data_IF_726143005359
#
_entry.id   IF_726143005359
#
_cell.length_a   1.000
_cell.length_b   1.000
_cell.length_c   1.000
_cell.angle_alpha   90.00
_cell.angle_beta   90.00
_cell.angle_gamma   90.00
#
_symmetry.space_group_name_H-M   'P 1'
#
loop_
_entity.id
_entity.type
_entity.pdbx_description
1 polymer ?
#
# COMPACT_ATOMS: atom_id res chain seq x y z
N UNK A 1 11.36 -18.59 10.52
CA UNK A 1 12.04 -18.06 9.14
C UNK A 1 11.43 -18.42 8.09
N UNK A 2 11.01 -17.25 7.23
CA UNK A 2 11.06 -17.74 5.99
C UNK A 2 12.06 -17.54 4.81
N UNK A 3 12.75 -18.81 4.12
CA UNK A 3 13.64 -18.67 3.30
C UNK A 3 13.34 -18.38 2.32
N UNK A 4 13.39 -16.86 1.59
CA UNK A 4 13.03 -16.59 0.78
C UNK A 4 13.41 -17.56 -0.68
N UNK A 5 14.52 -17.96 -0.78
CA UNK A 5 15.12 -18.66 -2.12
C UNK A 5 14.47 -19.77 -2.08
N UNK A 6 13.84 -20.55 -0.99
CA UNK A 6 13.03 -22.06 -1.52
C UNK A 6 11.68 -20.93 -1.77
N UNK A 7 11.02 -20.48 -1.65
CA UNK A 7 9.56 -19.53 -2.47
C UNK A 7 9.95 -19.51 -3.80
N UNK A 8 11.43 -18.80 -4.64
CA UNK A 8 11.49 -18.39 -5.71
C UNK A 8 12.40 -20.11 -6.05
N UNK A 9 12.68 -20.80 -5.85
CA UNK A 9 12.97 -22.32 -6.39
C UNK A 9 14.33 -22.33 -7.26
N UNK A 10 15.38 -21.28 -5.97
CA UNK A 10 16.94 -21.07 -6.77
C UNK A 10 17.13 -20.69 -8.43
N UNK A 11 15.38 -20.23 -9.06
CA UNK A 11 16.00 -19.65 -10.16
C UNK A 11 16.07 -18.67 -10.44
N UNK A 12 16.92 -17.79 -11.40
CA UNK A 12 17.40 -16.36 -11.60
C UNK A 12 16.33 -15.97 -12.29
N UNK A 13 15.89 -14.65 -12.30
CA UNK A 13 14.64 -13.88 -12.82
C UNK A 13 15.55 -12.76 -13.23
N UNK A 14 14.99 -12.19 -14.57
CA UNK A 14 15.38 -10.82 -14.72
C UNK A 14 14.64 -9.31 -13.90
N UNK A 15 13.85 -10.13 -13.37
CA UNK A 15 13.07 -8.69 -12.48
C UNK A 15 12.12 -9.48 -11.79
N UNK A 16 12.67 -9.26 -10.76
CA UNK A 16 12.02 -9.44 -9.39
C UNK A 16 10.97 -7.85 -9.12
N UNK A 17 9.98 -8.11 -9.33
CA UNK A 17 8.47 -7.45 -8.79
C UNK A 17 8.13 -7.38 -7.34
N UNK A 18 7.79 -6.74 -6.61
CA UNK A 18 7.55 -6.89 -5.03
C UNK A 18 6.02 -6.20 -4.84
N UNK A 19 5.16 -6.54 -3.68
CA UNK A 19 4.10 -5.94 -3.17
C UNK A 19 4.78 -5.08 -2.35
N UNK A 20 4.25 -3.54 -2.22
CA UNK A 20 5.16 -2.65 -1.23
C UNK A 20 4.55 -2.75 0.66
N UNK A 21 3.43 -3.07 0.38
CA UNK A 21 3.00 -3.29 2.04
C UNK A 21 2.21 -4.90 2.49
N UNK A 22 2.59 -4.93 3.88
CA UNK A 22 2.31 -6.22 4.31
C UNK A 22 3.28 -7.46 3.32
N UNK A 23 4.12 -6.94 2.22
CA UNK A 23 5.37 -7.62 1.82
C UNK A 23 6.36 -7.06 2.14
N UNK A 24 7.11 -6.27 1.37
CA UNK A 24 8.33 -5.50 1.74
C UNK A 24 8.20 -4.72 2.64
N UNK A 25 6.95 -4.19 3.34
CA UNK A 25 7.41 -3.00 4.85
C UNK A 25 5.59 -3.59 4.96
N UNK A 26 6.36 -4.33 6.28
CA UNK A 26 5.62 -5.39 7.08
C UNK A 26 4.72 -4.33 8.20
N UNK A 27 3.05 -4.14 8.15
CA UNK A 27 2.65 -3.89 9.55
C UNK A 27 2.40 -4.73 10.69
N UNK A 28 1.80 -3.99 11.62
CA UNK A 28 1.72 -4.74 13.00
C UNK A 28 0.32 -4.96 12.56
N UNK A 29 0.05 -6.08 14.14
CA UNK A 29 -1.50 -6.02 13.31
C UNK A 29 -2.49 -5.07 13.59
N UNK A 30 -2.29 -4.26 13.74
CA UNK A 30 -3.27 -3.09 13.88
C UNK A 30 -4.15 -2.53 12.24
N UNK A 31 -5.75 -3.13 12.19
CA UNK A 31 -6.34 -3.02 11.65
C UNK A 31 -6.29 -1.76 10.87
N UNK A 32 -6.84 -1.31 9.63
CA UNK A 32 -6.99 0.12 9.22
C UNK A 32 -7.36 0.64 9.58
N UNK A 33 -8.71 0.18 9.81
CA UNK A 33 -9.65 1.25 10.92
C UNK A 33 -9.07 1.45 12.22
N UNK A 34 -8.22 0.93 12.69
CA UNK A 34 -7.65 1.37 13.76
C UNK A 34 -6.80 2.42 13.58
N UNK A 35 -5.83 1.63 12.50
CA UNK A 35 -4.59 3.19 12.31
C UNK A 35 -5.49 4.59 11.20
N UNK A 36 -6.68 4.46 10.97
CA UNK A 36 -7.41 5.74 10.74
C UNK A 36 -7.73 6.34 11.47
N UNK A 37 -8.02 5.53 12.89
CA UNK A 37 -8.49 6.48 14.52
C UNK A 37 -7.30 7.02 14.69
N UNK A 38 -5.88 6.64 14.79
CA UNK A 38 -5.25 7.09 15.41
C UNK A 38 -4.88 8.37 15.00
N UNK A 39 -4.58 8.71 12.94
CA UNK A 39 -4.10 9.49 12.75
C UNK A 39 -5.60 10.43 12.50
N UNK A 40 -6.89 10.39 12.72
CA UNK A 40 -7.97 11.19 13.36
C UNK A 40 -7.24 12.25 14.30
N UNK A 41 -7.35 10.80 15.94
CA UNK A 41 -6.66 12.10 16.94
C UNK A 41 -5.32 13.19 16.91
N UNK A 42 -4.58 12.42 15.82
CA UNK A 42 -3.26 12.94 14.74
C UNK A 42 -3.63 14.55 14.33
N UNK A 43 -4.73 14.77 13.35
CA UNK A 43 -5.60 15.26 12.53
C UNK A 43 -6.34 16.21 13.63
N UNK A 44 -6.89 15.84 14.56
CA UNK A 44 -7.45 16.66 15.60
C UNK A 44 -6.92 17.85 15.74
N UNK A 45 -5.41 17.33 16.81
CA UNK A 45 -4.56 18.22 17.30
C UNK A 45 -3.54 19.07 16.53
N UNK A 46 -2.69 18.20 15.79
CA UNK A 46 -1.90 19.01 14.48
C UNK A 46 -2.91 19.78 13.41
N UNK A 47 -3.52 19.64 13.23
CA UNK A 47 -4.63 20.40 12.26
C UNK A 47 -5.64 21.44 12.78
N UNK A 48 -5.61 21.11 14.44
CA UNK A 48 -6.67 22.24 14.92
C UNK A 48 -7.82 21.60 14.65
N UNK A 49 -8.65 20.66 13.96
CA UNK A 49 -9.99 20.40 13.50
C UNK A 49 -10.51 20.00 14.90
N UNK A 50 -12.08 21.33 15.07
CA UNK A 50 -12.70 21.54 15.60
C UNK A 50 -13.79 20.11 16.52
N UNK A 51 -13.85 19.31 15.10
CA UNK A 51 -14.52 18.41 15.15
C UNK A 51 -14.26 16.95 16.28
N UNK A 52 -15.06 16.19 16.88
CA UNK A 52 -14.83 15.07 17.35
C UNK A 52 -13.91 13.69 16.63
N UNK A 53 -12.79 13.10 17.33
CA UNK A 53 -12.36 11.99 16.68
C UNK A 53 -13.23 11.35 16.04
N UNK A 54 -14.39 11.02 16.29
CA UNK A 54 -14.95 10.07 15.86
C UNK A 54 -16.21 10.38 14.52
N UNK A 55 -16.08 12.17 14.33
CA UNK A 55 -16.41 12.42 13.39
C UNK A 55 -15.02 12.29 12.24
N UNK A 56 -14.17 12.70 12.49
CA UNK A 56 -13.04 12.81 11.76
C UNK A 56 -12.93 11.49 11.19
N UNK A 57 -12.60 10.32 11.81
CA UNK A 57 -12.48 8.78 11.62
C UNK A 57 -13.61 8.20 10.88
N UNK A 58 -15.18 8.63 10.93
CA UNK A 58 -15.87 8.35 10.29
C UNK A 58 -16.09 9.19 8.82
N UNK A 59 -15.83 10.45 9.13
CA UNK A 59 -15.42 11.54 7.62
C UNK A 59 -14.67 10.89 6.32
N UNK A 60 -13.52 9.70 7.00
CA UNK A 60 -12.18 9.48 6.34
C UNK A 60 -12.64 8.13 5.75
N UNK A 61 -13.35 7.19 6.48
CA UNK A 61 -14.14 6.30 6.03
C UNK A 61 -15.20 6.48 4.63
N UNK A 62 -15.84 7.44 5.35
CA UNK A 62 -16.83 7.57 4.34
C UNK A 62 -16.64 8.08 2.89
N UNK A 63 -15.63 9.14 3.13
CA UNK A 63 -14.29 9.46 2.08
C UNK A 63 -14.09 8.80 0.86
N UNK A 64 -13.12 7.55 1.73
CA UNK A 64 -12.79 6.25 1.15
C UNK A 64 -13.53 5.90 -0.03
N UNK A 65 -14.86 5.62 0.97
CA UNK A 65 -16.21 4.41 0.25
C UNK A 65 -16.74 5.61 -0.64
N UNK A 66 -16.74 6.72 -0.70
CA UNK A 66 -17.69 7.42 -2.01
C UNK A 66 -16.21 7.78 -3.13
N UNK A 67 -14.83 7.75 -2.73
CA UNK A 67 -13.79 7.95 -3.63
C UNK A 67 -13.66 6.71 -4.71
N UNK A 68 -13.86 5.95 -4.03
CA UNK A 68 -13.91 4.02 -4.85
C UNK A 68 -14.73 3.81 -5.04
N UNK A 69 -16.27 4.41 -5.41
CA UNK A 69 -17.70 3.88 -5.79
C UNK A 69 -17.58 5.00 -6.23
N UNK A 70 -16.83 6.04 -7.02
CA UNK A 70 -16.87 7.44 -7.78
C UNK A 70 -15.91 7.05 -8.62
N UNK A 71 -14.91 6.77 -8.61
CA UNK A 71 -13.49 6.11 -9.04
C UNK A 71 -14.18 4.11 -9.68
N UNK A 72 -14.69 3.53 -8.97
CA UNK A 72 -15.39 2.09 -9.62
C UNK A 72 -16.20 2.19 -10.89
N UNK A 73 -16.48 3.07 -11.04
CA UNK A 73 -17.82 3.50 -12.46
C UNK A 73 -16.64 3.83 -13.38
N UNK A 74 -15.28 4.53 -13.43
CA UNK A 74 -14.32 4.64 -14.11
C UNK A 74 -13.54 3.65 -14.55
N UNK A 75 -13.48 2.70 -15.09
CA UNK A 75 -13.13 1.33 -15.07
C UNK A 75 -11.26 1.46 -14.76
N UNK A 76 -10.91 2.34 -15.11
CA UNK A 76 -9.20 2.15 -14.93
C UNK A 76 -8.88 2.78 -13.54
N UNK A 77 -9.65 3.87 -12.92
CA UNK A 77 -8.93 4.97 -12.23
C UNK A 77 -8.84 4.61 -10.57
N UNK A 78 -8.13 4.71 -9.82
CA UNK A 78 -8.04 4.65 -8.32
C UNK A 78 -7.88 5.78 -7.65
N UNK A 79 -8.62 5.89 -6.18
CA UNK A 79 -8.14 7.74 -5.81
C UNK A 79 -6.95 7.26 -5.21
N UNK A 80 -6.63 8.25 -5.22
CA UNK A 80 -5.14 8.68 -4.22
C UNK A 80 -5.70 9.49 -3.07
N UNK A 81 -4.74 9.95 -1.70
CA UNK A 81 -4.99 10.20 -0.53
C UNK A 81 -5.15 11.66 -0.79
N UNK A 82 -4.59 12.75 -1.85
CA UNK A 82 -5.01 14.05 -1.50
C UNK A 82 -6.78 14.04 -1.85
N UNK A 83 -6.93 13.22 -2.99
CA UNK A 83 -8.81 13.18 -3.23
C UNK A 83 -9.51 12.82 -1.97
N UNK A 84 -9.17 11.83 -1.56
CA UNK A 84 -9.65 11.18 0.05
C UNK A 84 -9.53 12.56 1.02
N UNK A 85 -8.63 13.03 0.96
CA UNK A 85 -8.33 14.42 1.96
C UNK A 85 -9.79 15.66 1.89
N UNK A 86 -9.85 15.83 0.77
CA UNK A 86 -10.59 16.73 0.03
C UNK A 86 -11.81 16.64 0.24
N UNK A 87 -12.03 15.09 0.13
CA UNK A 87 -13.71 14.48 0.19
C UNK A 87 -14.31 14.29 1.79
N UNK A 88 -12.80 14.44 2.67
CA UNK A 88 -13.13 14.27 4.15
C UNK A 88 -12.75 15.47 5.18
N UNK A 89 -12.83 16.51 4.18
CA UNK A 89 -12.48 17.92 4.71
C UNK A 89 -13.62 18.22 4.23
N UNK A 90 -14.55 17.98 3.31
CA UNK A 90 -15.53 18.78 2.70
C UNK A 90 -16.97 17.84 3.72
N UNK A 91 -16.87 16.67 3.66
CA UNK A 91 -17.79 16.21 4.31
C UNK A 91 -17.98 16.32 5.92
N UNK A 92 -16.52 17.31 6.81
CA UNK A 92 -16.30 17.69 8.16
C UNK A 92 -16.66 19.09 8.23
N UNK A 93 -17.02 19.58 6.79
CA UNK A 93 -16.74 21.22 6.58
C UNK A 93 -15.58 21.89 7.38
N UNK A 94 -14.92 21.77 6.89
CA UNK A 94 -13.43 22.47 7.59
C UNK A 94 -12.84 22.73 6.36
N UNK A 95 -12.60 24.01 6.16
CA UNK A 95 -11.70 24.85 5.33
C UNK A 95 -9.79 24.65 5.14
N UNK A 96 -10.01 24.03 4.00
CA UNK A 96 -8.18 24.05 3.55
C UNK A 96 -8.27 24.40 2.75
N UNK A 97 -6.77 24.77 2.36
CA UNK A 97 -6.07 25.36 1.47
C UNK A 97 -4.98 24.30 1.40
N UNK A 98 -3.73 24.17 -0.09
CA UNK A 98 -2.86 23.25 -0.08
C UNK A 98 -1.80 23.16 0.98
N UNK A 99 -1.47 23.58 1.39
CA UNK A 99 -0.64 23.79 2.61
C UNK A 99 -1.17 22.93 3.78
N UNK A 100 -2.30 22.82 3.92
CA UNK A 100 -3.24 22.17 4.82
C UNK A 100 -3.31 20.69 4.34
N UNK A 101 -3.67 20.56 3.17
CA UNK A 101 -3.57 18.93 2.48
C UNK A 101 -2.35 18.35 2.84
N UNK A 102 -1.58 19.09 2.51
CA UNK A 102 0.15 19.12 2.29
C UNK A 102 0.63 18.30 3.84
N UNK A 103 0.17 19.32 5.02
CA UNK A 103 0.16 19.11 6.34
C UNK A 103 -0.51 17.35 6.74
N UNK A 104 -1.96 17.49 6.30
CA UNK A 104 -2.49 15.81 6.52
C UNK A 104 -1.87 15.05 6.05
N UNK A 105 -1.34 15.08 4.86
CA UNK A 105 -0.60 13.83 3.83
C UNK A 105 1.17 13.66 4.79
N UNK A 106 1.79 14.60 5.34
CA UNK A 106 2.94 14.65 6.34
C UNK A 106 3.03 13.90 7.69
N UNK A 107 1.99 14.40 8.23
CA UNK A 107 1.03 13.58 9.23
C UNK A 107 0.60 12.02 9.09
N UNK A 108 0.08 11.55 7.95
CA UNK A 108 0.03 10.21 7.89
C UNK A 108 1.49 9.56 7.32
N UNK A 109 2.05 9.92 6.61
CA UNK A 109 3.46 9.72 6.12
C UNK A 109 4.16 9.06 7.72
N UNK A 110 4.15 10.30 8.25
CA UNK A 110 4.93 10.39 9.47
C UNK A 110 3.96 9.05 10.47
N UNK A 111 3.39 9.00 10.65
CA UNK A 111 2.16 7.44 11.19
C UNK A 111 2.63 6.78 10.54
N UNK A 112 2.34 6.04 9.08
CA UNK A 112 2.60 5.30 8.41
C UNK A 112 4.10 4.43 8.94
N UNK A 113 5.01 5.42 8.58
CA UNK A 113 6.18 5.71 9.04
C UNK A 113 6.81 4.64 10.26
N UNK A 114 5.58 4.81 11.39
CA UNK A 114 6.37 4.87 12.86
C UNK A 114 5.54 3.16 13.08
N UNK A 115 5.01 2.88 11.86
CA UNK A 115 4.20 1.13 12.30
C UNK A 115 4.47 0.48 11.33
N UNK A 116 5.24 0.72 10.50
CA UNK A 116 6.02 -0.10 9.58
C UNK A 116 7.06 -0.52 10.01
N UNK A 117 7.78 -1.55 9.60
CA UNK A 117 9.07 -2.50 9.85
C UNK A 117 9.66 -2.81 8.31
N UNK A 118 10.74 -2.98 8.52
CA UNK A 118 11.14 -3.77 6.95
C UNK A 118 10.88 -5.14 7.43
N UNK A 119 10.38 -5.82 5.92
CA UNK A 119 10.50 -7.31 6.02
C UNK A 119 12.29 -7.92 5.90
N UNK A 120 13.07 -7.86 6.68
CA UNK A 120 14.71 -7.84 5.94
C UNK A 120 14.98 -8.74 5.93
N UNK A 121 14.56 -9.93 5.77
CA UNK A 121 14.77 -11.26 4.57
C UNK A 121 13.97 -11.02 3.21
N UNK A 122 13.10 -10.47 3.18
CA UNK A 122 12.93 -9.97 2.09
C UNK A 122 13.86 -9.25 0.66
N UNK A 123 13.91 -7.95 1.89
CA UNK A 123 14.81 -6.90 1.88
C UNK A 123 16.18 -7.25 1.43
N UNK A 124 16.71 -8.01 2.44
CA UNK A 124 18.27 -8.93 1.96
C UNK A 124 17.93 -9.66 1.03
N UNK A 125 17.10 -10.68 0.20
CA UNK A 125 16.91 -11.74 -1.19
C UNK A 125 17.00 -10.43 -2.17
N UNK A 126 16.06 -9.53 -2.05
CA UNK A 126 16.03 -8.68 -3.14
C UNK A 126 17.35 -7.85 -3.46
N UNK A 127 18.05 -7.51 -2.69
CA UNK A 127 19.44 -6.85 -2.65
C UNK A 127 20.53 -7.35 -2.95
N UNK A 128 20.43 -9.09 -3.23
CA UNK A 128 21.07 -9.92 -3.55
C UNK A 128 21.13 -10.34 -5.04
N UNK A 129 19.70 -10.56 -5.73
CA UNK A 129 19.27 -10.49 -6.50
C UNK A 129 19.63 -9.34 -7.72
N UNK A 130 19.10 -7.80 -6.90
CA UNK A 130 19.91 -6.72 -7.32
C UNK A 130 21.35 -6.94 -7.98
N UNK A 131 22.04 -7.05 -6.61
CA UNK A 131 23.95 -7.07 -7.03
C UNK A 131 23.97 -8.23 -7.89
N UNK A 132 23.31 -9.35 -8.71
CA UNK A 132 23.52 -10.34 -9.83
C UNK A 132 22.89 -9.98 -10.65
N UNK A 133 22.72 -8.41 -11.08
CA UNK A 133 21.84 -8.20 -12.54
C UNK A 133 20.89 -8.43 -12.43
N UNK A 134 19.85 -8.84 -11.72
CA UNK A 134 18.29 -8.67 -11.84
C UNK A 134 17.62 -7.00 -11.48
N UNK A 135 16.64 -6.77 -11.95
CA UNK A 135 15.99 -5.26 -11.76
C UNK A 135 15.24 -5.89 -10.30
N UNK A 136 14.80 -5.16 -9.81
CA UNK A 136 13.99 -4.84 -8.83
C UNK A 136 12.77 -4.26 -8.81
N UNK A 137 11.85 -3.86 -8.92
CA UNK A 137 10.39 -3.03 -8.81
C UNK A 137 9.93 -3.16 -7.83
N UNK A 138 9.11 -2.21 -7.43
CA UNK A 138 7.92 -2.04 -6.45
C UNK A 138 6.80 -1.91 -7.01
N UNK A 139 5.29 -2.43 -6.47
CA UNK A 139 4.18 -2.40 -7.32
C UNK A 139 3.48 -2.12 -5.73
N UNK A 140 2.75 -1.38 -5.93
CA UNK A 140 1.64 -0.62 -4.92
C UNK A 140 0.02 -0.73 -4.92
N UNK A 141 -0.79 -1.44 -4.72
CA UNK A 141 -2.56 -1.05 -4.73
C UNK A 141 -3.05 0.35 -4.19
N UNK A 142 -2.26 0.81 -3.12
CA UNK A 142 -2.37 1.61 -2.03
C UNK A 142 -3.22 3.62 -2.39
N UNK A 143 -3.96 3.76 -1.85
CA UNK A 143 -4.33 4.89 -1.94
C UNK A 143 -3.01 6.18 -2.12
N UNK A 144 -1.55 5.72 -1.41
CA UNK A 144 -0.30 6.71 -1.75
C UNK A 144 0.05 6.68 -2.73
N UNK A 145 0.63 7.86 -3.23
CA UNK A 145 1.86 7.63 -4.62
C UNK A 145 2.91 7.31 -4.78
N UNK A 146 3.65 6.76 -5.82
CA UNK A 146 5.08 6.88 -5.51
C UNK A 146 6.07 7.37 -5.05
N UNK A 147 6.29 8.28 -4.86
CA UNK A 147 6.62 9.92 -4.26
C UNK A 147 6.56 9.37 -3.07
N UNK A 148 5.41 9.81 -2.24
CA UNK A 148 4.79 9.13 -1.03
C UNK A 148 5.67 7.54 -0.35
N UNK A 149 5.63 6.85 -1.37
CA UNK A 149 5.80 5.10 -1.15
C UNK A 149 7.70 4.86 -0.98
N UNK A 150 8.24 5.84 -2.16
CA UNK A 150 9.62 6.00 -2.00
C UNK A 150 10.32 6.87 -0.83
N UNK A 151 9.72 7.91 -0.34
CA UNK A 151 10.03 8.72 1.21
C UNK A 151 9.89 7.91 2.32
N UNK A 152 8.62 6.80 2.59
CA UNK A 152 8.68 5.55 3.43
C UNK A 152 9.35 4.61 3.02
N UNK A 153 9.68 4.23 1.91
CA UNK A 153 10.90 3.14 1.93
C UNK A 153 12.18 3.92 2.17
N UNK A 154 12.49 4.93 1.56
CA UNK A 154 14.03 5.46 1.94
C UNK A 154 13.98 5.80 3.62
N UNK A 155 13.28 6.17 4.22
CA UNK A 155 13.32 6.21 5.55
C UNK A 155 13.42 5.45 6.66
N UNK A 156 12.25 4.02 5.77
CA UNK A 156 12.63 2.49 6.96
C UNK A 156 13.53 1.50 6.17
N UNK A 157 14.06 1.99 4.90
CA UNK A 157 15.78 0.84 4.55
C UNK A 157 16.09 1.30 3.93
N UNK A 158 17.19 2.26 5.01
CA UNK A 158 18.27 3.07 4.91
C UNK A 158 19.00 1.74 3.47
N UNK A 159 19.55 2.55 1.92
CA UNK A 159 20.39 1.45 1.27
C UNK A 159 19.76 0.96 0.52
N UNK A 160 18.23 0.26 0.65
CA UNK A 160 17.56 -0.05 -0.40
C UNK A 160 16.98 0.30 -1.32
N UNK A 161 17.10 0.06 -2.65
CA UNK A 161 16.85 1.02 -3.80
C UNK A 161 15.81 0.36 -5.10
N UNK A 162 14.52 0.90 -4.96
CA UNK A 162 14.20 -0.06 -6.14
C UNK A 162 14.71 0.88 -7.33
N UNK A 163 14.17 -0.02 -8.29
CA UNK A 163 14.55 0.49 -10.01
C UNK A 163 13.68 1.54 -10.44
N UNK A 164 12.26 0.90 -9.90
CA UNK A 164 10.73 1.63 -10.57
C UNK A 164 10.23 1.10 -9.48
N UNK A 165 8.99 2.14 -9.25
CA UNK A 165 7.68 1.97 -8.17
C UNK A 165 6.77 2.03 -8.96
N UNK A 166 5.97 1.47 -8.98
CA UNK A 166 4.45 1.70 -9.56
C UNK A 166 3.54 1.97 -8.26
N UNK A 167 2.41 2.95 -8.51
CA UNK A 167 1.52 2.91 -7.47
C UNK A 167 -0.25 3.05 -8.26
N UNK A 168 -0.73 2.43 -7.63
CA UNK A 168 -2.49 2.69 -8.70
C UNK A 168 -2.14 4.09 -8.60
N UNK A 169 -2.62 4.39 -7.38
CA UNK A 169 -2.69 6.09 -7.35
C UNK A 169 -1.79 7.04 -7.96
N UNK A 170 -0.92 6.60 -9.04
CA UNK A 170 -0.39 7.78 -9.80
C UNK A 170 -0.90 7.82 -11.15
N UNK A 171 -1.20 6.17 -11.53
CA UNK A 171 -1.15 5.44 -12.86
C UNK A 171 -3.14 5.59 -13.55
N UNK A 172 -4.01 5.85 -12.49
CA UNK A 172 -5.20 5.47 -12.45
C UNK A 172 -5.40 3.75 -13.02
N UNK A 173 -4.41 2.85 -12.58
CA UNK A 173 -4.75 1.47 -13.03
C UNK A 173 -4.43 0.56 -11.78
N UNK A 174 -5.32 -0.43 -11.74
CA UNK A 174 -5.36 -1.00 -10.56
C UNK A 174 -4.37 -2.84 -10.78
N UNK A 175 -4.02 -3.03 -9.89
CA UNK A 175 -3.30 -4.58 -9.16
C UNK A 175 -4.71 -5.14 -9.07
N UNK A 176 -6.05 -5.42 -8.34
CA UNK A 176 -6.80 -5.91 -8.01
C UNK A 176 -7.80 -6.22 -9.55
N UNK A 177 -7.87 -5.01 -10.50
CA UNK A 177 -8.10 -5.60 -11.90
C UNK A 177 -7.60 -6.19 -13.10
N UNK A 178 -5.81 -6.40 -12.62
CA UNK A 178 -4.83 -6.44 -13.33
C UNK A 178 -4.33 -5.35 -14.73
N UNK A 179 -4.93 -4.10 -14.52
CA UNK A 179 -5.13 -3.65 -15.97
C UNK A 179 -3.05 -2.40 -15.44
N UNK A 180 -2.67 -2.94 -14.31
CA UNK A 180 -1.41 -2.59 -13.98
C UNK A 180 -0.49 -2.77 -14.69
N UNK A 181 -0.79 -4.08 -14.73
CA UNK A 181 0.64 -5.15 -15.55
C UNK A 181 0.83 -4.91 -16.55
N UNK A 182 -0.15 -4.88 -17.54
CA UNK A 182 -0.13 -4.68 -18.81
C UNK A 182 1.11 -3.07 -18.98
N UNK A 183 0.35 -2.31 -18.18
CA UNK A 183 1.54 -1.10 -18.01
C UNK A 183 2.96 -1.03 -17.83
N UNK A 184 3.06 -2.34 -16.73
CA UNK A 184 4.13 -2.77 -16.23
C UNK A 184 5.32 -2.97 -17.45
N UNK A 185 4.38 -4.16 -18.32
CA UNK A 185 4.95 -5.08 -19.12
C UNK A 185 5.98 -3.58 -20.24
N UNK A 186 4.83 -3.20 -20.53
CA UNK A 186 5.25 -2.08 -21.82
C UNK A 186 6.18 -0.98 -21.59
N UNK A 187 6.07 -0.41 -20.42
CA UNK A 187 6.98 0.74 -20.08
C UNK A 187 8.41 -0.11 -19.40
N UNK A 188 8.27 -1.26 -19.06
CA UNK A 188 9.78 -2.20 -18.94
C UNK A 188 10.15 -2.67 -19.67
N UNK A 189 9.51 -2.76 -21.33
CA UNK A 189 10.02 -3.69 -23.24
C UNK A 189 10.31 -5.02 -22.26
N UNK A 190 9.47 -6.05 -21.34
CA UNK A 190 9.79 -7.04 -20.95
C UNK A 190 8.92 -8.04 -21.49
N UNK A 191 8.42 -7.87 -22.51
CA UNK A 191 7.85 -9.27 -23.45
C UNK A 191 8.39 -10.32 -23.61
N UNK A 192 10.08 -10.46 -23.50
CA UNK A 192 10.81 -11.82 -23.74
C UNK A 192 11.58 -12.03 -21.86
N UNK A 193 11.40 -10.83 -21.28
CA UNK A 193 11.75 -11.35 -19.84
C UNK A 193 11.16 -11.84 -18.66
N UNK A 194 11.81 -12.92 -17.90
CA UNK A 194 11.49 -13.88 -16.86
C UNK A 194 11.00 -13.12 -15.74
N UNK A 195 9.71 -12.65 -15.58
CA UNK A 195 9.20 -11.81 -14.12
C UNK A 195 8.35 -12.65 -13.41
N UNK A 196 9.09 -12.60 -12.49
CA UNK A 196 8.62 -12.80 -10.85
C UNK A 196 8.14 -11.90 -10.33
N UNK A 197 6.79 -11.90 -9.92
CA UNK A 197 5.57 -11.05 -8.48
C UNK A 197 5.49 -11.86 -6.96
N UNK A 198 5.65 -10.85 -6.38
CA UNK A 198 5.51 -11.74 -4.62
C UNK A 198 4.10 -10.59 -3.88
N UNK A 199 3.91 -11.02 -3.39
CA UNK A 199 2.94 -10.28 -2.43
C UNK A 199 2.47 -11.02 -1.39
N UNK A 200 1.48 -10.65 -0.65
CA UNK A 200 1.13 -11.43 0.54
C UNK A 200 -1.06 -11.38 0.34
N UNK A 201 -1.49 -11.22 -1.06
CA UNK A 201 -2.55 -11.10 -1.60
C UNK A 201 -3.25 -12.09 -2.55
N UNK A 202 -3.60 -12.96 -2.40
CA UNK A 202 -3.77 -14.14 -3.24
C UNK A 202 -4.26 -13.90 -4.88
N UNK A 203 -5.30 -12.66 -4.62
CA UNK A 203 -5.98 -12.17 -5.71
C UNK A 203 -5.02 -11.58 -6.97
N UNK A 204 -4.74 -9.99 -6.04
CA UNK A 204 -3.88 -9.02 -6.83
C UNK A 204 -2.42 -9.37 -6.78
N UNK A 205 -1.91 -10.40 -6.04
CA UNK A 205 -0.35 -10.60 -6.05
C UNK A 205 -0.02 -11.76 -6.83
N UNK A 206 -0.75 -12.67 -6.81
CA UNK A 206 -0.94 -14.25 -7.19
C UNK A 206 -1.92 -14.64 -8.72
N UNK A 207 -2.80 -14.27 -8.22
CA UNK A 207 -4.02 -14.79 -9.75
C UNK A 207 -3.76 -14.04 -10.64
N UNK A 208 -3.60 -12.71 -10.52
CA UNK A 208 -3.90 -11.38 -11.32
C UNK A 208 -2.61 -11.74 -12.43
N UNK A 209 -1.29 -11.57 -11.83
CA UNK A 209 -0.15 -11.33 -12.44
C UNK A 209 -0.05 -12.73 -13.23
N UNK A 210 -0.23 -13.35 -13.29
CA UNK A 210 -0.57 -14.96 -14.05
C UNK A 210 -0.71 -14.79 -15.16
N UNK A 211 -1.94 -13.98 -15.50
CA UNK A 211 -3.21 -13.54 -16.15
C UNK A 211 -2.14 -12.94 -17.56
N UNK A 212 -0.82 -12.48 -17.03
CA UNK A 212 -0.42 -11.60 -18.03
C UNK A 212 0.96 -12.09 -18.27
N UNK A 213 1.32 -13.37 -17.82
CA UNK A 213 2.39 -13.95 -18.15
C UNK A 213 3.67 -13.89 -16.95
N UNK A 214 3.29 -13.11 -16.03
CA UNK A 214 4.01 -13.26 -14.85
C UNK A 214 3.59 -14.36 -14.11
N UNK A 215 5.36 -15.05 -13.42
CA UNK A 215 5.30 -15.54 -12.17
C UNK A 215 4.86 -15.14 -10.91
N UNK A 216 3.76 -15.62 -10.43
CA UNK A 216 3.40 -15.09 -8.72
C UNK A 216 3.53 -15.76 -8.19
N UNK A 217 3.81 -15.06 -6.79
CA UNK A 217 4.17 -16.19 -5.69
C UNK A 217 3.65 -15.29 -4.38
N UNK A 218 2.64 -16.48 -3.97
CA UNK A 218 2.15 -16.07 -2.50
C UNK A 218 2.56 -16.42 -1.25
N UNK A 219 3.02 -14.73 -0.55
CA UNK A 219 3.92 -15.09 0.31
C UNK A 219 3.27 -14.54 1.22
N UNK A 220 1.53 -14.56 2.31
CA UNK A 220 0.58 -14.78 3.19
C UNK A 220 1.31 -13.72 4.60
N UNK A 221 1.06 -13.15 4.97
CA UNK A 221 1.19 -13.25 6.85
C UNK A 221 0.78 -14.47 7.62
N UNK A 222 1.68 -14.33 8.60
CA UNK A 222 1.00 -16.32 9.62
C UNK A 222 -0.55 -16.00 9.96
N UNK A 223 -0.50 -17.03 10.08
CA UNK A 223 -2.30 -17.30 10.96
C UNK A 223 -2.85 -16.42 12.27
N UNK A 224 -1.59 -16.17 12.76
CA UNK A 224 -1.66 -15.56 14.01
C UNK A 224 -2.03 -14.14 13.61
N UNK A 225 -1.15 -13.37 12.65
CA UNK A 225 -1.00 -12.02 12.56
C UNK A 225 -2.35 -11.45 12.11
N UNK A 226 -2.38 -12.96 10.92
CA UNK A 226 -4.30 -12.32 10.10
C UNK A 226 -5.32 -12.93 11.38
N UNK A 227 -5.09 -13.22 11.87
CA UNK A 227 -6.01 -13.43 13.74
C UNK A 227 -6.28 -12.34 14.53
N UNK A 228 -5.17 -12.13 14.19
CA UNK A 228 -4.86 -10.82 15.22
C UNK A 228 -5.01 -9.76 14.56
N UNK A 229 -5.16 -9.33 13.44
CA UNK A 229 -5.80 -8.23 12.58
C UNK A 229 -7.04 -8.42 12.21
N UNK A 230 -8.02 -9.44 12.54
CA UNK A 230 -9.12 -9.93 12.50
C UNK A 230 -9.66 -9.18 14.02
N UNK A 231 -9.21 -9.55 14.95
CA UNK A 231 -9.72 -9.32 16.33
C UNK A 231 -9.38 -7.67 16.17
N UNK A 232 -8.85 -7.20 16.12
CA UNK A 232 -8.51 -5.81 16.15
C UNK A 232 -10.06 -4.77 15.29
N UNK A 233 -9.66 -5.36 14.04
CA UNK A 233 -10.73 -5.17 13.47
C UNK A 233 -11.97 -5.14 14.11
N UNK A 234 -12.79 -6.12 14.77
CA UNK A 234 -13.93 -6.59 15.68
C UNK A 234 -13.98 -5.93 16.76
N UNK A 235 -13.03 -5.18 17.54
CA UNK A 235 -12.74 -3.94 18.67
C UNK A 235 -13.22 -2.68 18.20
N UNK A 236 -12.52 -2.29 17.08
CA UNK A 236 -12.70 -1.17 16.68
C UNK A 236 -14.28 -1.01 16.32
N UNK A 237 -14.75 -1.45 15.05
CA UNK A 237 -15.76 -1.68 14.88
C UNK A 237 -16.53 -1.76 16.00
N UNK A 238 -16.86 -2.81 16.99
CA UNK A 238 -17.43 -2.59 17.91
C UNK A 238 -17.27 -1.22 19.23
N UNK A 239 -16.75 -0.66 19.59
CA UNK A 239 -15.97 0.39 20.08
C UNK A 239 -17.01 1.79 19.48
N UNK A 240 -16.78 1.29 18.38
CA UNK A 240 -17.47 2.61 17.34
C UNK A 240 -19.31 2.39 17.06
N UNK A 241 -19.53 1.35 17.22
CA UNK A 241 -20.88 1.14 17.23
C UNK A 241 -21.62 1.11 15.56
N UNK A 242 -20.39 0.37 14.81
CA UNK A 242 -20.68 0.29 13.58
C UNK A 242 -21.20 -1.45 13.73
N UNK A 243 -21.04 -2.28 14.47
CA UNK A 243 -21.48 -3.84 14.56
C UNK A 243 -22.28 -3.89 15.89
#
# INVERSE_FOLDING_TARGET
MKCYDAYFRDKTYDIYSVDIFDTLLLRKYQCEYYRFLEISKIFKRKLNIKKCVNSIWLARIEAARIAYYTFGNDQEKEPNITYIYKLMFDILDVNYDDDFLHSALELELSYESSVLSPNSNLVSFLSDRKKNGSSVIGISDMYLTSDSISRLISNILSGFQLDYLFSSADLNKSKRKGSLFPYVIDRLGIEDKKVIHCGDNYHSDYSMPIKFGIIGIYTPRSRLWQAANKLSNYRVMKRLGVL
#
